data_IF_580474518377
#
_entry.id   IF_580474518377
#
_cell.length_a   1.000
_cell.length_b   1.000
_cell.length_c   1.000
_cell.angle_alpha   90.00
_cell.angle_beta   90.00
_cell.angle_gamma   90.00
#
_symmetry.space_group_name_H-M   'P 1'
#
loop_
_entity.id
_entity.type
_entity.pdbx_description
1 polymer ?
#
# COMPACT_ATOMS: atom_id res chain seq x y z
N UNK A 1 12.77 -8.94 -29.31
CA UNK A 1 11.87 -9.43 -28.26
C UNK A 1 10.52 -9.74 -28.72
N UNK A 2 10.18 -10.81 -28.44
CA UNK A 2 8.93 -11.45 -28.43
C UNK A 2 7.81 -10.66 -27.72
N UNK A 3 6.64 -10.29 -28.32
CA UNK A 3 4.75 -9.68 -27.54
C UNK A 3 4.59 -10.79 -26.32
N UNK A 4 5.01 -10.56 -24.72
CA UNK A 4 4.82 -10.98 -23.93
C UNK A 4 3.65 -10.76 -23.09
N UNK A 5 3.18 -9.27 -23.07
CA UNK A 5 2.21 -8.79 -22.42
C UNK A 5 1.16 -8.09 -23.55
N UNK A 6 -0.19 -7.87 -23.10
CA UNK A 6 -1.55 -7.35 -24.04
C UNK A 6 -1.08 -6.05 -24.42
N UNK A 7 -0.40 -5.09 -23.38
CA UNK A 7 -0.59 -3.63 -23.73
C UNK A 7 1.07 -3.45 -24.27
N UNK A 8 1.51 -2.06 -24.74
CA UNK A 8 2.43 -1.56 -25.34
C UNK A 8 3.11 -2.89 -26.43
N UNK A 9 4.47 -2.06 -26.84
CA UNK A 9 5.41 -2.89 -27.77
C UNK A 9 6.57 -3.24 -27.99
N UNK A 10 6.99 -4.40 -27.93
CA UNK A 10 7.95 -4.99 -27.42
C UNK A 10 9.63 -4.00 -27.75
N UNK A 11 10.79 -3.72 -26.88
CA UNK A 11 11.53 -2.99 -26.61
C UNK A 11 11.16 -1.41 -26.47
N UNK A 12 9.40 -0.85 -26.76
CA UNK A 12 9.49 0.05 -26.38
C UNK A 12 8.42 0.58 -24.80
N UNK A 13 9.25 1.55 -23.80
CA UNK A 13 8.22 2.34 -23.25
C UNK A 13 6.62 2.77 -23.37
N UNK A 14 6.13 2.35 -22.30
CA UNK A 14 4.78 2.81 -22.21
C UNK A 14 4.88 4.39 -22.03
N UNK A 15 4.03 5.18 -23.41
CA UNK A 15 3.69 6.34 -23.21
C UNK A 15 2.30 6.50 -22.45
N UNK A 16 2.01 7.41 -23.00
CA UNK A 16 0.13 7.93 -22.22
C UNK A 16 -0.88 7.11 -22.97
N UNK A 17 -0.51 6.42 -24.01
CA UNK A 17 -1.61 5.97 -24.50
C UNK A 17 -1.57 4.47 -24.26
N UNK A 18 -0.29 3.83 -24.07
CA UNK A 18 -0.51 2.50 -23.22
C UNK A 18 -0.67 2.17 -21.79
N UNK A 19 -0.57 3.34 -21.09
CA UNK A 19 -1.39 3.54 -19.87
C UNK A 19 -2.63 3.74 -20.05
N UNK A 20 -2.73 4.46 -20.07
CA UNK A 20 -4.61 4.38 -20.62
C UNK A 20 -5.30 3.24 -21.15
N UNK A 21 -4.89 2.37 -22.34
CA UNK A 21 -4.76 0.96 -22.34
C UNK A 21 -4.91 0.09 -21.39
N UNK A 22 -4.12 0.17 -20.55
CA UNK A 22 -3.86 -0.81 -19.74
C UNK A 22 -4.87 -0.30 -18.46
N UNK A 23 -5.20 0.99 -18.11
CA UNK A 23 -6.12 1.48 -17.13
C UNK A 23 -7.55 0.94 -17.50
N UNK A 24 -7.89 0.96 -18.59
CA UNK A 24 -9.34 0.70 -19.07
C UNK A 24 -9.34 -0.59 -19.00
N UNK A 25 -8.42 -2.00 -19.00
CA UNK A 25 -8.42 -3.26 -18.60
C UNK A 25 -8.77 -3.65 -17.36
N UNK A 26 -8.83 -2.48 -16.15
CA UNK A 26 -8.91 -2.67 -15.16
C UNK A 26 -10.34 -2.55 -14.20
N UNK A 27 -10.68 -3.24 -13.51
CA UNK A 27 -12.00 -3.28 -13.30
C UNK A 27 -12.28 -3.73 -11.59
N UNK A 28 -12.81 -3.17 -11.06
CA UNK A 28 -13.33 -3.01 -9.67
C UNK A 28 -13.31 -4.72 -9.28
N UNK A 29 -13.07 -5.60 -8.21
CA UNK A 29 -13.50 -6.70 -8.47
C UNK A 29 -13.48 -7.13 -6.63
N UNK A 30 -13.38 -5.95 -5.86
CA UNK A 30 -13.84 -5.99 -4.57
C UNK A 30 -14.31 -4.62 -3.93
N UNK A 31 -14.89 -4.77 -3.00
CA UNK A 31 -15.10 -2.91 -1.71
C UNK A 31 -14.32 -2.90 -0.98
N UNK A 32 -13.84 -1.28 -1.18
CA UNK A 32 -12.59 -0.86 0.16
C UNK A 32 -13.56 -0.31 0.94
N UNK A 33 -14.85 -0.10 0.85
CA UNK A 33 -15.73 0.22 1.91
C UNK A 33 -15.91 -0.65 2.21
N UNK A 34 -16.19 -1.97 2.28
CA UNK A 34 -17.20 -3.19 2.67
C UNK A 34 -15.61 -3.98 3.04
N UNK A 35 -15.23 -3.72 2.82
CA UNK A 35 -14.02 -4.53 3.32
C UNK A 35 -12.75 -4.17 4.15
N UNK A 36 -12.52 -3.00 4.01
CA UNK A 36 -11.58 -2.06 4.74
C UNK A 36 -12.57 -0.80 5.73
N UNK A 37 -13.24 0.15 4.93
CA UNK A 37 -13.94 1.06 5.55
C UNK A 37 -14.76 0.85 6.69
N UNK A 38 -15.87 -0.35 6.56
CA UNK A 38 -16.39 -0.83 7.55
C UNK A 38 -16.08 -1.61 8.84
N UNK A 39 -14.91 -1.47 8.30
CA UNK A 39 -13.79 -2.84 9.71
C UNK A 39 -13.39 -1.35 10.54
N UNK A 40 -12.70 0.24 10.02
CA UNK A 40 -12.33 0.76 10.37
C UNK A 40 -13.40 1.86 11.57
N UNK A 41 -14.30 1.59 10.95
CA UNK A 41 -15.96 2.43 11.70
C UNK A 41 -15.88 1.32 13.04
N UNK A 42 -15.92 0.23 12.97
CA UNK A 42 -15.81 -0.65 14.44
C UNK A 42 -14.89 -0.10 15.15
N UNK A 43 -13.58 -0.12 14.48
CA UNK A 43 -12.25 0.73 15.76
C UNK A 43 -12.73 2.03 16.67
N UNK A 44 -13.58 2.91 16.19
CA UNK A 44 -13.96 4.12 16.85
C UNK A 44 -14.51 3.97 18.44
N UNK A 45 -14.46 3.26 18.45
CA UNK A 45 -14.61 3.15 20.25
C UNK A 45 -13.50 3.14 21.06
N UNK A 46 -12.25 2.67 20.40
CA UNK A 46 -10.98 1.58 21.23
C UNK A 46 -10.07 2.72 20.69
N UNK A 47 -9.99 3.26 19.49
CA UNK A 47 -8.55 4.15 18.74
C UNK A 47 -9.49 5.70 18.73
N UNK A 48 -8.26 5.97 18.24
CA UNK A 48 -8.64 7.33 17.29
C UNK A 48 -8.11 7.51 15.66
N UNK A 49 -9.21 7.31 15.29
CA UNK A 49 -9.23 7.51 13.81
C UNK A 49 -9.17 8.63 12.99
N UNK A 50 -8.43 8.58 12.56
CA UNK A 50 -8.04 10.04 11.36
C UNK A 50 -7.95 9.78 10.34
N UNK A 51 -8.86 10.33 8.93
CA UNK A 51 -8.94 10.61 7.66
C UNK A 51 -7.46 11.29 7.45
N UNK A 52 -6.67 10.69 6.72
CA UNK A 52 -5.27 12.01 6.84
C UNK A 52 -5.04 12.53 4.75
N UNK A 53 -6.10 11.62 4.19
CA UNK A 53 -6.07 12.18 3.00
C UNK A 53 -7.34 11.53 2.18
N UNK A 54 -7.07 11.86 0.68
CA UNK A 54 -8.42 11.29 -0.12
C UNK A 54 -7.37 11.22 -1.40
N UNK A 55 -7.67 10.17 -2.47
CA UNK A 55 -6.94 10.69 -3.85
C UNK A 55 -8.02 10.80 -4.60
N UNK A 56 -7.26 11.93 -5.28
CA UNK A 56 -8.17 12.82 -5.98
C UNK A 56 -8.60 12.40 -7.30
N UNK A 57 -8.70 11.06 -8.02
CA UNK A 57 -9.13 10.30 -8.73
C UNK A 57 -10.42 9.89 -8.80
N UNK A 58 -11.14 10.04 -7.64
CA UNK A 58 -12.06 9.54 -6.77
C UNK A 58 -12.15 9.76 -5.05
N UNK A 59 -12.47 10.85 -4.89
CA UNK A 59 -12.16 11.21 -3.04
C UNK A 59 -12.86 10.78 -2.35
N UNK A 60 -14.47 10.78 -3.15
CA UNK A 60 -15.52 9.94 -1.85
C UNK A 60 -15.19 8.35 -2.05
N UNK A 61 -15.17 7.73 -2.99
CA UNK A 61 -14.49 6.41 -2.73
C UNK A 61 -13.19 5.77 -2.01
N UNK A 62 -12.24 6.57 -1.79
CA UNK A 62 -11.26 6.65 -1.71
C UNK A 62 -10.54 7.33 -0.75
N UNK A 63 -11.26 7.59 1.06
CA UNK A 63 -10.67 8.03 1.76
C UNK A 63 -9.70 7.83 2.05
N UNK A 64 -8.58 8.18 2.81
CA UNK A 64 -7.34 7.17 3.58
C UNK A 64 -7.63 7.51 4.75
N UNK A 65 -7.74 6.70 5.61
CA UNK A 65 -7.70 6.50 7.02
C UNK A 65 -6.40 6.41 8.05
N UNK A 66 -5.96 6.48 8.95
CA UNK A 66 -5.12 6.39 9.61
C UNK A 66 -5.71 5.90 11.31
N UNK A 67 -5.29 4.90 12.05
CA UNK A 67 -5.75 4.29 13.20
C UNK A 67 -4.79 5.05 14.45
N UNK A 68 -4.73 5.46 15.36
CA UNK A 68 -3.59 5.34 16.75
C UNK A 68 -4.52 4.95 17.96
N UNK A 69 -3.80 4.67 18.53
CA UNK A 69 -3.81 4.34 20.23
C UNK A 69 -4.30 6.07 21.02
N UNK A 70 -5.10 5.79 22.20
CA UNK A 70 -5.63 7.08 22.76
C UNK A 70 -5.11 7.62 22.92
N UNK A 71 -4.34 9.34 22.81
CA UNK A 71 -3.69 10.23 23.43
C UNK A 71 -2.04 9.93 22.43
N UNK A 72 -2.26 9.47 21.25
CA UNK A 72 -1.13 9.50 20.86
C UNK A 72 -0.21 10.73 20.22
N UNK A 73 1.06 10.64 20.58
CA UNK A 73 2.08 11.85 20.73
C UNK A 73 2.04 12.85 21.80
N UNK A 74 1.42 12.48 23.04
CA UNK A 74 1.39 13.13 24.25
C UNK A 74 1.56 12.65 25.25
N UNK A 75 1.64 10.65 25.58
CA UNK A 75 2.09 9.75 26.07
C UNK A 75 3.43 9.63 26.56
N UNK A 76 4.66 10.47 25.70
CA UNK A 76 6.01 10.34 25.71
C UNK A 76 6.75 8.53 25.55
N UNK A 77 5.97 7.72 25.24
CA UNK A 77 6.33 6.63 24.03
C UNK A 77 6.84 6.23 23.12
N UNK A 78 7.75 5.84 22.73
CA UNK A 78 8.18 5.35 21.56
C UNK A 78 6.95 4.93 20.66
N UNK A 79 7.28 5.68 19.33
CA UNK A 79 6.02 5.28 18.14
C UNK A 79 6.28 3.93 17.52
N UNK A 80 5.32 2.91 17.23
CA UNK A 80 5.21 1.81 16.46
C UNK A 80 4.24 2.54 15.15
N UNK A 81 4.97 2.24 14.01
CA UNK A 81 4.14 2.61 12.65
C UNK A 81 4.16 0.96 12.11
N UNK A 82 2.60 1.01 11.65
CA UNK A 82 2.28 -0.32 10.76
C UNK A 82 1.64 0.09 9.45
N UNK A 83 2.26 -0.01 8.34
CA UNK A 83 1.34 0.14 6.92
C UNK A 83 1.19 -1.06 6.09
N UNK A 84 -0.29 -0.94 5.87
CA UNK A 84 -0.59 -2.20 4.87
C UNK A 84 -1.29 -1.91 4.02
N UNK A 85 -1.02 -2.31 2.40
CA UNK A 85 -1.79 -2.52 1.04
C UNK A 85 -1.13 -0.91 0.35
N UNK A 86 0.36 -1.02 0.14
CA UNK A 86 1.16 -0.24 0.05
C UNK A 86 0.85 -0.36 -1.22
N UNK A 87 0.72 -2.03 -1.80
CA UNK A 87 0.50 -2.88 -2.92
C UNK A 87 -0.79 -2.90 -2.42
N UNK A 88 -2.68 -2.83 -3.27
CA UNK A 88 -3.26 -3.14 -2.62
C UNK A 88 -3.83 -4.46 -3.30
N UNK A 89 -3.36 -5.05 -4.00
CA UNK A 89 -4.00 -6.95 -4.57
C UNK A 89 -3.15 -7.05 -3.30
N UNK A 90 -2.35 -7.13 -2.62
CA UNK A 90 -1.44 -7.78 -1.28
C UNK A 90 -2.54 -7.61 0.17
N UNK A 91 -3.35 -8.97 -0.29
CA UNK A 91 -4.51 -8.73 1.11
C UNK A 91 -4.45 -8.80 2.09
N UNK A 92 -3.63 -9.59 2.66
CA UNK A 92 -3.05 -9.89 3.96
C UNK A 92 -1.95 -8.54 4.07
N UNK A 93 -1.85 -8.01 3.15
CA UNK A 93 -1.46 -6.92 4.26
C UNK A 93 -2.30 -6.08 5.01
N UNK A 94 -3.30 -5.30 4.17
CA UNK A 94 -4.71 -4.78 4.97
C UNK A 94 -5.00 -5.99 5.87
N UNK A 95 -5.52 -6.72 5.73
CA UNK A 95 -6.54 -7.13 6.78
C UNK A 95 -6.31 -7.82 7.81
N UNK A 96 -4.64 -7.82 7.88
CA UNK A 96 -3.70 -8.08 8.63
C UNK A 96 -3.25 -6.74 9.93
N UNK A 97 -3.20 -5.99 9.27
CA UNK A 97 -3.24 -4.23 9.66
C UNK A 97 -4.16 -4.06 10.70
N UNK A 98 -5.54 -4.45 9.88
CA UNK A 98 -6.46 -4.47 10.97
C UNK A 98 -7.22 -5.55 11.47
N UNK A 99 -6.42 -6.80 11.74
CA UNK A 99 -7.19 -7.75 12.66
C UNK A 99 -5.96 -7.63 13.57
N UNK A 100 -4.59 -7.18 13.25
CA UNK A 100 -4.04 -6.46 14.68
C UNK A 100 -4.81 -5.26 15.60
N UNK A 101 -5.13 -4.38 14.76
CA UNK A 101 -5.89 -3.37 15.60
C UNK A 101 -7.02 -4.20 16.48
N UNK A 102 -7.86 -5.09 15.89
CA UNK A 102 -9.13 -5.42 16.43
C UNK A 102 -8.55 -6.62 17.63
N UNK A 103 -7.33 -7.54 17.58
CA UNK A 103 -6.80 -8.16 18.12
C UNK A 103 -5.86 -8.26 19.55
N UNK A 104 -4.77 -7.51 18.68
CA UNK A 104 -4.33 -7.09 19.88
C UNK A 104 -3.09 -5.93 19.96
N UNK A 105 -3.26 -4.75 19.28
CA UNK A 105 -3.10 -3.70 19.43
C UNK A 105 -3.17 -3.12 20.49
N UNK A 106 -4.20 -3.24 21.49
CA UNK A 106 -4.34 -2.95 22.72
C UNK A 106 -2.84 -3.43 24.29
N UNK A 107 -2.98 -4.71 24.03
CA UNK A 107 -2.10 -5.24 24.28
C UNK A 107 -0.48 -4.36 24.43
N UNK A 108 -0.30 -3.51 23.61
CA UNK A 108 0.97 -2.57 23.39
C UNK A 108 0.62 -1.92 23.57
N UNK A 109 -0.48 -0.86 23.57
CA UNK A 109 -0.91 0.60 24.04
C UNK A 109 -0.56 1.04 25.21
N UNK A 110 -0.11 0.43 25.78
CA UNK A 110 0.89 0.18 27.32
C UNK A 110 2.36 0.72 27.13
N UNK A 111 2.92 0.03 26.32
CA UNK A 111 4.49 0.38 25.82
C UNK A 111 4.79 1.19 25.10
N UNK A 112 3.35 1.77 23.79
CA UNK A 112 3.99 2.04 22.56
C UNK A 112 2.79 3.08 22.12
N UNK A 113 2.79 4.25 21.18
CA UNK A 113 2.17 4.94 20.55
C UNK A 113 2.20 4.06 19.11
N UNK A 114 1.17 3.86 19.22
CA UNK A 114 0.83 3.04 17.54
C UNK A 114 -0.01 3.68 16.28
N UNK A 115 0.50 3.77 15.26
CA UNK A 115 -0.32 4.07 14.30
C UNK A 115 -0.24 3.42 13.15
N UNK A 116 -1.21 2.86 12.81
CA UNK A 116 -1.70 1.79 11.51
C UNK A 116 -2.34 3.05 10.27
N UNK A 117 -1.82 2.37 9.11
CA UNK A 117 -2.50 3.16 7.80
C UNK A 117 -2.41 1.94 7.09
N UNK A 118 -3.99 0.93 7.31
CA UNK A 118 -4.17 -0.80 7.17
C UNK A 118 -3.93 -0.39 5.60
N UNK A 119 -4.41 0.68 4.74
CA UNK A 119 -4.72 0.68 3.20
C UNK A 119 -4.42 1.57 2.79
N UNK A 120 -3.07 1.82 2.07
CA UNK A 120 -2.55 2.73 1.18
C UNK A 120 -2.96 2.76 0.05
N UNK A 121 -3.16 1.66 -0.59
CA UNK A 121 -3.42 2.19 -2.31
C UNK A 121 -4.96 1.50 -2.29
N UNK A 122 -5.96 1.92 -1.71
CA UNK A 122 -7.48 1.40 -1.93
C UNK A 122 -7.98 1.23 -3.74
N UNK A 123 -7.49 2.33 -4.42
CA UNK A 123 -7.72 1.87 -5.77
C UNK A 123 -7.25 0.62 -6.47
N UNK A 124 -5.71 0.33 -6.09
CA UNK A 124 -5.27 -0.95 -5.55
C UNK A 124 -6.05 -2.12 -5.30
N UNK A 125 -6.26 -1.81 -3.72
CA UNK A 125 -7.38 -2.94 -3.97
C UNK A 125 -8.35 -3.52 -4.45
N UNK A 126 -9.28 -2.60 -4.72
CA UNK A 126 -10.54 -2.87 -5.34
C UNK A 126 -10.55 -3.64 -6.64
N UNK A 127 -8.94 -2.75 -7.82
CA UNK A 127 -8.86 -3.82 -8.69
C UNK A 127 -7.64 -4.88 -8.86
N UNK A 128 -7.66 -5.30 -7.35
CA UNK A 128 -6.43 -6.12 -7.12
C UNK A 128 -5.22 -5.84 -8.20
N UNK A 129 -4.67 -4.41 -8.07
CA UNK A 129 -3.29 -3.94 -8.78
C UNK A 129 -2.17 -3.76 -7.47
N UNK A 130 -1.24 -3.67 -8.40
CA UNK A 130 0.38 -3.57 -7.44
C UNK A 130 0.56 -1.85 -8.00
N UNK A 131 0.03 -1.50 -9.04
CA UNK A 131 -0.04 -0.34 -9.68
C UNK A 131 -1.05 1.41 -8.89
N UNK A 132 -1.02 1.76 -9.25
CA UNK A 132 -2.16 3.08 -9.12
C UNK A 132 -2.68 2.93 -10.30
N UNK A 133 -3.86 4.27 -10.34
CA UNK A 133 -4.34 4.61 -11.86
C UNK A 133 -3.77 5.33 -13.19
N UNK A 134 -2.46 5.67 -12.92
CA UNK A 134 -1.15 6.16 -13.71
C UNK A 134 0.19 5.08 -13.96
N UNK A 135 -0.44 3.91 -13.61
CA UNK A 135 1.14 2.86 -13.63
C UNK A 135 2.29 3.04 -13.08
N UNK A 136 1.48 3.71 -11.84
CA UNK A 136 2.88 3.84 -11.05
C UNK A 136 3.19 2.98 -9.60
N UNK A 137 4.28 2.55 -9.60
CA UNK A 137 4.57 1.97 -7.94
C UNK A 137 4.39 2.35 -6.65
N UNK A 138 3.70 2.75 -6.26
CA UNK A 138 3.35 3.11 -4.65
C UNK A 138 4.62 3.04 -3.92
N UNK A 139 5.26 1.47 -3.51
CA UNK A 139 6.64 0.81 -3.07
C UNK A 139 8.00 1.20 -3.68
N UNK A 140 7.97 2.20 -4.79
CA UNK A 140 9.25 2.68 -5.30
C UNK A 140 9.30 4.23 -5.23
N UNK A 141 7.63 4.76 -4.40
CA UNK A 141 7.24 5.88 -4.89
C UNK A 141 7.63 7.40 -3.26
N UNK A 142 8.13 6.53 -2.08
CA UNK A 142 8.14 7.08 -1.14
C UNK A 142 9.09 8.26 -1.18
N UNK A 143 9.87 9.05 -1.94
CA UNK A 143 10.34 10.35 -1.99
C UNK A 143 9.36 11.63 -2.20
N UNK A 144 10.37 12.61 -2.50
CA UNK A 144 9.45 14.06 -2.59
C UNK A 144 9.48 14.17 -4.16
N UNK A 145 8.35 14.86 -4.01
CA UNK A 145 7.92 15.07 -5.66
C UNK A 145 7.90 13.89 -6.48
N UNK A 146 7.07 12.59 -5.34
CA UNK A 146 6.30 11.74 -6.29
C UNK A 146 4.86 11.85 -7.00
N UNK A 147 5.06 11.00 -7.90
CA UNK A 147 3.67 10.93 -9.12
C UNK A 147 2.52 10.08 -8.17
N UNK A 148 2.86 9.34 -7.29
CA UNK A 148 2.04 8.39 -6.09
C UNK A 148 1.34 9.26 -4.83
N UNK A 149 0.18 9.83 -5.06
CA UNK A 149 -1.29 10.45 -4.43
C UNK A 149 -0.72 9.31 -3.09
N UNK A 150 -1.00 8.18 -3.38
CA UNK A 150 -0.73 6.75 -1.91
C UNK A 150 0.79 7.20 -1.07
N UNK A 151 1.96 7.27 -1.86
CA UNK A 151 2.82 7.32 -0.93
C UNK A 151 3.14 8.60 -0.55
N UNK A 152 2.74 9.51 -1.03
CA UNK A 152 3.22 11.24 -0.72
C UNK A 152 2.36 11.53 0.61
N UNK A 153 0.83 10.65 0.68
CA UNK A 153 -0.16 11.24 1.13
C UNK A 153 0.06 10.18 2.86
N UNK A 154 0.85 9.15 2.54
CA UNK A 154 1.29 8.06 3.81
C UNK A 154 2.70 8.98 4.53
N UNK A 155 3.37 9.88 3.48
CA UNK A 155 4.95 10.78 3.83
C UNK A 155 4.56 11.44 4.67
N UNK A 156 3.41 12.13 4.33
CA UNK A 156 2.84 13.40 4.84
C UNK A 156 2.26 12.86 6.21
N UNK A 157 1.46 11.88 6.41
CA UNK A 157 0.97 11.50 7.52
C UNK A 157 2.24 11.16 8.91
N UNK A 158 3.25 10.94 8.69
CA UNK A 158 4.14 10.18 8.96
C UNK A 158 5.51 11.23 9.43
N UNK A 159 5.12 12.43 8.57
CA UNK A 159 6.17 14.04 8.82
C UNK A 159 5.40 14.63 10.17
N UNK A 160 4.11 14.33 10.35
CA UNK A 160 3.34 14.61 11.11
C UNK A 160 3.38 14.01 12.68
N UNK A 161 4.03 13.44 12.52
CA UNK A 161 4.53 12.64 14.21
C UNK A 161 5.26 13.22 14.64
N UNK A 162 5.71 13.61 16.12
CA UNK A 162 5.97 14.49 16.72
C UNK A 162 7.62 13.95 17.02
N UNK A 163 6.77 12.31 17.75
CA UNK A 163 7.79 11.58 18.37
C UNK A 163 8.61 10.91 17.91
N UNK A 164 9.85 10.13 18.12
CA UNK A 164 10.96 9.09 17.54
C UNK A 164 10.04 8.05 17.14
N UNK A 165 10.05 7.52 15.66
CA UNK A 165 9.44 6.40 15.33
C UNK A 165 10.74 5.28 15.41
N UNK A 166 9.82 4.37 16.60
CA UNK A 166 11.04 3.30 16.94
C UNK A 166 10.86 2.09 16.07
N UNK A 167 10.02 1.65 15.66
CA UNK A 167 9.57 0.76 14.78
C UNK A 167 8.46 1.12 13.05
N UNK A 168 9.04 1.00 12.27
CA UNK A 168 8.30 0.76 11.07
C UNK A 168 8.48 -0.65 10.41
N UNK A 169 6.88 -1.28 10.26
CA UNK A 169 6.59 -2.72 9.81
C UNK A 169 5.72 -2.35 8.87
N UNK A 170 6.16 -2.52 7.08
CA UNK A 170 5.17 -2.55 5.77
C UNK A 170 4.84 -3.89 5.57
N UNK A 171 3.24 -3.85 5.71
CA UNK A 171 3.01 -5.80 5.53
C UNK A 171 3.19 -5.85 4.02
N UNK A 172 3.73 -6.86 3.44
CA UNK A 172 3.50 -6.92 1.98
C UNK A 172 3.36 -8.70 1.71
N UNK A 173 2.39 -8.83 0.54
CA UNK A 173 3.16 -10.41 0.13
C UNK A 173 3.56 -10.75 -1.12
N UNK A 174 4.05 -12.05 -1.30
CA UNK A 174 4.91 -11.78 -2.73
C UNK A 174 3.21 -13.16 -3.27
N UNK A 175 3.11 -12.85 -4.45
CA UNK A 175 1.68 -14.12 -5.21
C UNK A 175 2.43 -14.56 -6.69
N UNK A 176 1.59 -15.46 -6.74
CA UNK A 176 1.99 -16.14 -8.32
C UNK A 176 1.79 -15.03 -8.56
N UNK A 177 0.80 -14.14 -8.92
CA UNK A 177 0.25 -12.60 -9.43
C UNK A 177 1.27 -11.72 -9.94
N UNK A 178 2.77 -12.02 -9.23
CA UNK A 178 3.90 -11.22 -9.16
C UNK A 178 4.16 -11.62 -10.50
N UNK A 179 4.47 -12.56 -11.02
CA UNK A 179 5.16 -13.18 -12.16
C UNK A 179 4.45 -13.68 -13.03
N UNK A 180 2.99 -14.08 -12.99
CA UNK A 180 1.81 -14.35 -14.13
C UNK A 180 1.55 -12.87 -15.08
N UNK A 181 1.33 -11.67 -13.34
CA UNK A 181 0.90 -10.39 -14.19
C UNK A 181 1.76 -9.46 -14.39
N UNK A 182 2.14 -8.92 -12.59
CA UNK A 182 2.73 -8.10 -12.36
C UNK A 182 3.97 -7.66 -13.33
N UNK A 183 4.95 -8.64 -12.86
CA UNK A 183 6.18 -8.69 -13.26
C UNK A 183 6.47 -8.60 -15.25
N UNK A 184 5.64 -9.34 -15.59
CA UNK A 184 5.28 -9.41 -16.99
C UNK A 184 5.10 -7.86 -17.71
N UNK A 185 4.06 -7.29 -16.78
CA UNK A 185 3.48 -6.25 -16.86
C UNK A 185 4.78 -4.90 -16.85
N UNK A 186 5.35 -4.80 -15.81
CA UNK A 186 6.38 -4.04 -15.58
C UNK A 186 7.64 -4.43 -16.47
N UNK A 187 8.11 -5.32 -17.12
CA UNK A 187 8.58 -5.37 -18.10
C UNK A 187 7.95 -4.83 -19.32
N UNK A 188 6.95 -4.84 -19.72
CA UNK A 188 6.48 -4.13 -21.02
C UNK A 188 6.12 -2.66 -20.86
N UNK A 189 6.07 -2.37 -19.91
CA UNK A 189 5.70 -0.77 -19.45
C UNK A 189 6.66 -0.14 -19.81
N UNK A 190 8.50 -1.20 -19.04
CA UNK A 190 9.84 -0.47 -19.14
C UNK A 190 10.24 -0.38 -20.44
N UNK A 191 9.84 -1.24 -21.40
CA UNK A 191 10.28 -1.90 -22.50
C UNK A 191 11.50 -2.45 -22.55
N UNK A 192 11.64 -3.34 -21.76
CA UNK A 192 12.59 -4.10 -21.27
C UNK A 192 12.01 -6.03 -21.35
N UNK A 193 13.08 -6.36 -21.62
CA UNK A 193 12.68 -7.93 -21.52
C UNK A 193 12.12 -8.52 -20.34
N UNK A 194 11.26 -9.33 -20.48
CA UNK A 194 10.77 -9.55 -19.31
C UNK A 194 11.27 -11.64 -19.13
N UNK A 195 12.46 -11.47 -18.29
CA UNK A 195 12.75 -12.49 -17.63
C UNK A 195 11.85 -13.16 -16.55
N UNK A 196 11.85 -14.78 -16.57
CA UNK A 196 11.16 -15.57 -15.48
C UNK A 196 11.81 -15.13 -13.79
N UNK A 197 11.09 -15.27 -13.22
CA UNK A 197 12.00 -15.29 -11.60
C UNK A 197 10.83 -16.28 -10.79
N UNK A 198 11.54 -16.95 -9.70
CA UNK A 198 10.97 -17.35 -8.60
C UNK A 198 9.55 -16.70 -7.86
N UNK A 199 8.55 -17.49 -7.12
CA UNK A 199 7.80 -16.65 -6.37
C UNK A 199 8.51 -17.76 -5.17
N UNK A 200 9.02 -17.47 -3.90
CA UNK A 200 9.43 -18.21 -2.50
C UNK A 200 8.33 -18.96 -2.24
N UNK A 201 9.03 -19.76 -1.45
CA UNK A 201 7.45 -20.86 -1.00
C UNK A 201 7.91 -19.97 0.63
N UNK A 202 6.85 -19.52 1.27
CA UNK A 202 6.68 -19.83 2.90
C UNK A 202 7.22 -17.46 2.78
N UNK A 203 7.17 -17.82 4.25
CA UNK A 203 6.91 -16.12 4.78
C UNK A 203 8.39 -15.56 4.97
N UNK A 204 9.16 -14.36 4.27
CA UNK A 204 10.61 -14.20 4.84
C UNK A 204 10.10 -12.66 4.91
N UNK A 205 11.51 -12.25 5.34
CA UNK A 205 11.19 -10.38 5.70
C UNK A 205 12.49 -9.95 4.86
N UNK A 206 11.94 -9.12 4.21
CA UNK A 206 13.02 -7.90 3.62
C UNK A 206 13.15 -6.65 4.59
N UNK A 207 14.87 -6.95 4.50
CA UNK A 207 15.44 -5.95 5.58
C UNK A 207 16.36 -4.70 4.47
N UNK A 208 16.28 -3.73 5.38
CA UNK A 208 17.23 -2.80 4.77
C UNK A 208 18.35 -3.13 5.19
N UNK A 209 19.38 -2.99 3.98
CA UNK A 209 20.77 -3.36 3.67
C UNK A 209 21.76 -2.32 4.01
N UNK A 210 21.02 -1.00 4.64
CA UNK A 210 21.94 -0.18 5.14
C UNK A 210 22.15 0.26 6.42
N UNK A 211 23.59 -0.41 6.64
CA UNK A 211 23.71 0.21 8.53
C UNK A 211 23.42 1.67 8.26
N UNK A 212 22.75 2.34 9.17
CA UNK A 212 22.93 3.56 9.28
C UNK A 212 24.02 4.70 9.63
#
# INVERSE_FOLDING_TARGET
MAHFYPVGKPGTKWEVPEREEWLARQNVKRSYHEEVVSKIKKLEGDFEVVQYGALSYDTEKYPLFAIKTHGFGTTGKPVVLITGGVHGYETSGVQGALRFLESRAKDYAGDFDILVAPCVSPWGYETINRWNPKAVDPNRSFKQESESEEATAVMKLVSSVKSPVLMHIDLHETTDTDESEFRPAKASRDGTEYVPDGIPDGFYTAAQCKLI
#
